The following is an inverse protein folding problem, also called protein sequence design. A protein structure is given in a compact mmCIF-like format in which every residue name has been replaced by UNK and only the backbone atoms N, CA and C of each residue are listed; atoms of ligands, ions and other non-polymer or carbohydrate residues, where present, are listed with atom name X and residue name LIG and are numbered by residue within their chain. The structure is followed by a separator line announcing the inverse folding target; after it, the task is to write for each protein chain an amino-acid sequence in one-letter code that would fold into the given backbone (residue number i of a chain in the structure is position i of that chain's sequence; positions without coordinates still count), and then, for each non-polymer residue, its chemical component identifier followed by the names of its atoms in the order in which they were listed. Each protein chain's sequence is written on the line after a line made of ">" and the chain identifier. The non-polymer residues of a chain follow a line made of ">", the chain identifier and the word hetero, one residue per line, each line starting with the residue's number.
data_IF_816492952665
#
_entry.id   IF_816492952665
#
_cell.length_a   1.000
_cell.length_b   1.000
_cell.length_c   1.000
_cell.angle_alpha   90.00
_cell.angle_beta   90.00
_cell.angle_gamma   90.00
#
_symmetry.space_group_name_H-M   'P 1'
#
loop_
_entity.id
_entity.type
_entity.pdbx_description
1 polymer ?
#
# COMPACT_ATOMS: atom_id res chain seq x y z
N UNK A 1 5.30 -6.89 -19.33
CA UNK A 1 4.99 -7.61 -17.96
C UNK A 1 5.65 -7.30 -17.09
N UNK A 2 4.78 -6.43 -16.05
CA UNK A 2 4.88 -5.80 -15.05
C UNK A 2 6.35 -6.28 -14.29
N UNK A 3 7.33 -5.22 -13.39
CA UNK A 3 7.89 -5.82 -12.86
C UNK A 3 7.87 -5.84 -11.12
N UNK A 4 6.45 -5.21 -10.91
CA UNK A 4 5.68 -5.38 -9.60
C UNK A 4 4.22 -5.99 -9.88
N UNK A 5 3.29 -6.50 -9.59
CA UNK A 5 1.64 -6.77 -9.65
C UNK A 5 1.52 -6.96 -8.38
N UNK A 6 -0.01 -6.31 -7.44
CA UNK A 6 -0.34 -6.39 -6.42
C UNK A 6 -1.55 -6.64 -6.81
N UNK A 7 -2.52 -7.53 -5.69
CA UNK A 7 -3.67 -7.77 -5.82
C UNK A 7 -4.02 -8.33 -4.57
N UNK A 8 -4.73 -7.21 -4.02
CA UNK A 8 -6.01 -6.99 -2.65
C UNK A 8 -4.89 -6.54 -1.77
N UNK A 9 -3.86 -5.75 -1.46
CA UNK A 9 -2.73 -5.53 -0.55
C UNK A 9 -4.20 -5.30 0.50
N UNK A 10 -3.88 -6.23 1.83
CA UNK A 10 -4.12 -5.70 3.60
C UNK A 10 -3.48 -5.42 4.44
N UNK A 11 -3.06 -4.38 5.32
CA UNK A 11 -2.25 -4.34 6.40
C UNK A 11 -3.32 -4.05 7.09
N UNK A 12 -3.70 -4.80 8.24
CA UNK A 12 -4.26 -3.84 9.12
C UNK A 12 -3.55 -4.24 10.71
N UNK A 13 -3.56 -3.06 11.70
CA UNK A 13 -2.77 -2.95 12.81
C UNK A 13 -3.42 -3.36 13.94
N UNK A 14 -3.42 -4.25 14.99
CA UNK A 14 -3.95 -4.04 16.52
C UNK A 14 -3.35 -3.18 17.44
N UNK A 15 -4.60 -2.19 17.78
CA UNK A 15 -4.45 -1.55 18.91
C UNK A 15 -5.21 -1.47 19.93
N UNK A 16 -4.85 -0.80 21.12
CA UNK A 16 -5.60 -0.98 22.40
C UNK A 16 -7.11 -1.00 22.27
N UNK A 17 -7.72 0.15 20.68
CA UNK A 17 -8.71 0.75 20.49
C UNK A 17 -9.28 -0.17 19.64
N UNK A 18 -8.74 -1.72 19.01
CA UNK A 18 -9.22 -1.94 18.60
C UNK A 18 -8.46 -2.23 17.24
N UNK A 19 -8.84 -2.53 15.75
CA UNK A 19 -7.74 -2.62 14.34
C UNK A 19 -7.57 -1.34 13.87
N UNK A 20 -6.64 -0.88 13.41
CA UNK A 20 -6.56 0.22 12.51
C UNK A 20 -6.25 -0.78 10.56
N UNK A 21 -7.09 -0.29 10.04
CA UNK A 21 -6.78 -0.58 8.99
C UNK A 21 -5.76 0.62 7.92
N UNK A 22 -4.22 0.12 8.09
CA UNK A 22 -3.83 0.90 7.41
C UNK A 22 -3.48 0.69 5.68
N UNK A 23 -3.70 -0.40 5.18
CA UNK A 23 -4.30 -0.44 4.07
C UNK A 23 -5.66 -1.38 3.68
N UNK A 24 -6.27 -1.12 3.33
CA UNK A 24 -7.30 -2.12 2.29
C UNK A 24 -7.82 -2.48 0.95
N UNK A 25 -7.63 -3.69 0.29
CA UNK A 25 -7.55 -3.71 -0.90
C UNK A 25 -6.79 -3.44 -1.67
N UNK A 26 -6.05 -2.93 -2.09
CA UNK A 26 -5.04 -2.12 -2.86
C UNK A 26 -4.27 -3.03 -3.89
N UNK A 27 -4.40 -2.63 -5.27
CA UNK A 27 -4.41 -3.14 -6.13
C UNK A 27 -2.78 -2.61 -6.91
N UNK A 28 -1.82 -2.64 -7.39
CA UNK A 28 -0.82 -1.88 -7.79
C UNK A 28 0.26 -2.39 -9.12
N UNK A 29 0.02 -1.93 -10.10
CA UNK A 29 0.97 -2.17 -11.27
C UNK A 29 1.84 -1.51 -11.46
N UNK A 30 3.40 -1.90 -11.53
CA UNK A 30 4.64 -1.01 -11.91
C UNK A 30 5.14 -2.11 -13.23
N UNK A 31 5.37 -1.43 -14.26
CA UNK A 31 6.02 -1.79 -15.80
C UNK A 31 7.16 -1.16 -15.48
N UNK A 32 8.55 -2.10 -16.17
CA UNK A 32 9.43 -2.08 -16.38
C UNK A 32 10.08 -0.42 -16.93
N UNK A 33 10.50 0.14 -16.32
CA UNK A 33 10.98 1.39 -16.89
C UNK A 33 10.09 2.67 -16.67
N UNK A 34 9.30 2.09 -15.85
CA UNK A 34 8.59 3.31 -15.36
C UNK A 34 8.49 3.52 -13.94
N UNK A 35 8.88 5.17 -13.55
CA UNK A 35 8.75 5.40 -12.14
C UNK A 35 7.68 5.98 -11.59
N UNK A 36 7.10 5.29 -10.92
CA UNK A 36 5.79 5.51 -9.85
C UNK A 36 6.20 6.10 -8.58
N UNK A 37 5.30 7.31 -8.80
CA UNK A 37 5.52 7.88 -7.28
C UNK A 37 4.36 8.01 -6.28
N UNK A 38 4.33 7.60 -5.14
CA UNK A 38 3.08 7.67 -4.32
C UNK A 38 3.14 8.86 -3.36
N UNK A 39 2.15 9.98 -3.02
CA UNK A 39 1.50 10.69 -2.65
C UNK A 39 0.49 10.16 -2.06
N UNK A 40 0.64 11.63 -0.86
CA UNK A 40 -0.67 11.55 -0.06
C UNK A 40 -0.39 12.29 1.23
N UNK A 41 -1.19 12.57 2.08
CA UNK A 41 -1.26 12.99 3.31
C UNK A 41 0.09 12.24 4.66
N UNK A 42 0.24 12.95 5.74
CA UNK A 42 1.03 12.05 6.56
C UNK A 42 -0.08 10.89 7.62
N UNK A 43 0.00 9.77 7.38
CA UNK A 43 -0.62 8.26 8.53
C UNK A 43 -2.01 7.98 7.13
N UNK A 44 -1.67 8.59 6.18
CA UNK A 44 -2.83 7.72 4.63
C UNK A 44 -2.05 6.58 4.41
N UNK A 45 -1.16 5.73 5.61
CA UNK A 45 -0.66 4.45 4.84
C UNK A 45 0.51 4.02 3.54
N UNK A 46 0.90 4.84 2.62
CA UNK A 46 1.94 4.90 2.10
C UNK A 46 2.83 4.04 2.50
N UNK A 47 3.34 4.53 3.70
CA UNK A 47 5.00 4.00 3.84
C UNK A 47 4.23 1.94 4.91
N UNK A 48 3.28 2.18 4.75
CA UNK A 48 2.92 0.37 4.97
C UNK A 48 2.60 -0.25 3.98
N UNK A 49 2.48 0.59 2.50
CA UNK A 49 1.89 -0.10 1.27
C UNK A 49 3.34 -0.41 0.71
N UNK A 50 4.51 -0.03 1.13
CA UNK A 50 6.04 0.21 0.22
C UNK A 50 6.87 -0.29 1.55
N UNK A 51 6.84 -1.24 2.13
CA UNK A 51 7.55 -2.09 3.35
C UNK A 51 6.61 -3.46 3.49
#
# INVERSE_FOLDING_TARGET
>A
MPILETKGVKAYYSTPLGYIRAVDGINLTLEKGVILGLAGESGCGKSTLVN
#
